data_IF_100351117769
#
_entry.id   IF_100351117769
#
_cell.length_a   1.000
_cell.length_b   1.000
_cell.length_c   1.000
_cell.angle_alpha   90.00
_cell.angle_beta   90.00
_cell.angle_gamma   90.00
#
_symmetry.space_group_name_H-M   'P 1'
#
loop_
_entity.id
_entity.type
_entity.pdbx_description
1 polymer ?
#
# COMPACT_ATOMS: atom_id res chain seq x y z
N UNK A 1 3.93 -2.04 13.07
CA UNK A 1 3.45 -1.78 12.44
C UNK A 1 2.14 -0.75 12.31
N UNK A 2 1.39 -0.58 13.05
CA UNK A 2 0.16 -0.05 13.56
C UNK A 2 0.23 1.88 12.89
N UNK A 3 1.15 2.27 13.74
CA UNK A 3 1.96 3.82 12.64
C UNK A 3 2.13 3.56 11.34
N UNK A 4 2.26 2.71 10.58
CA UNK A 4 2.67 2.74 9.26
C UNK A 4 1.81 2.64 8.17
N UNK A 5 0.26 2.95 9.04
CA UNK A 5 -1.34 2.73 7.93
C UNK A 5 -1.38 4.36 8.11
N UNK A 6 -1.30 5.31 9.17
CA UNK A 6 -1.17 6.53 9.02
C UNK A 6 -0.37 7.38 8.21
N UNK A 7 1.04 6.80 8.87
CA UNK A 7 2.18 7.48 8.03
C UNK A 7 2.04 7.45 6.33
N UNK A 8 1.25 5.97 5.99
CA UNK A 8 1.34 5.47 4.40
C UNK A 8 0.17 5.98 4.05
N UNK A 9 -1.37 6.71 4.30
CA UNK A 9 -2.05 7.65 3.51
C UNK A 9 -1.59 9.46 3.74
N UNK A 10 -0.83 9.30 4.98
CA UNK A 10 -0.26 10.64 5.02
C UNK A 10 0.62 11.33 3.85
N UNK A 11 2.16 10.36 3.52
CA UNK A 11 2.87 10.37 2.49
C UNK A 11 1.81 10.20 1.03
N UNK A 12 1.12 9.03 0.89
CA UNK A 12 0.07 8.79 -0.42
C UNK A 12 -0.61 9.80 -0.87
N UNK A 13 -0.89 10.38 -0.01
CA UNK A 13 -2.13 11.24 -0.02
C UNK A 13 -1.40 12.84 -0.22
N UNK A 14 -0.46 12.86 0.34
CA UNK A 14 0.56 14.11 -0.29
C UNK A 14 1.70 13.82 -1.30
N UNK A 15 1.38 13.14 -2.08
CA UNK A 15 2.29 12.87 -3.69
C UNK A 15 0.70 12.70 -4.71
N UNK A 16 -0.63 11.84 -4.12
CA UNK A 16 -0.86 12.16 -4.64
C UNK A 16 -1.94 13.47 -5.24
N UNK A 17 -1.97 14.56 -3.87
CA UNK A 17 -2.59 15.68 -4.62
C UNK A 17 -1.39 16.34 -5.86
N UNK A 18 -0.36 16.05 -5.24
CA UNK A 18 0.74 16.58 -6.38
C UNK A 18 0.79 16.31 -7.85
N UNK A 19 0.67 14.81 -7.60
CA UNK A 19 0.21 13.97 -9.02
C UNK A 19 -0.81 14.18 -9.88
N UNK A 20 -1.78 14.13 -9.08
CA UNK A 20 -2.60 14.65 -10.07
C UNK A 20 -3.31 15.84 -10.08
N UNK A 21 -2.74 17.31 -10.12
CA UNK A 21 -2.83 18.18 -10.10
C UNK A 21 -2.63 18.30 -11.68
N UNK A 22 -2.00 17.27 -12.44
CA UNK A 22 -1.97 17.77 -13.85
C UNK A 22 -3.30 17.70 -14.52
N UNK A 23 -4.40 16.74 -14.07
CA UNK A 23 -5.49 16.55 -14.48
C UNK A 23 -6.27 17.89 -14.27
N UNK A 24 -6.28 19.31 -15.34
CA UNK A 24 -7.13 20.25 -15.68
C UNK A 24 -7.37 20.23 -16.44
N UNK A 25 -7.94 19.49 -17.31
CA UNK A 25 -9.15 19.44 -18.70
C UNK A 25 -8.36 20.85 -19.26
N UNK A 26 -6.73 21.13 -19.71
CA UNK A 26 -6.32 21.99 -20.65
C UNK A 26 -5.59 21.26 -21.63
N UNK A 27 -4.97 20.24 -21.75
CA UNK A 27 -4.19 19.58 -22.49
C UNK A 27 -4.87 18.40 -22.57
N UNK A 28 -5.59 17.70 -21.81
CA UNK A 28 -6.09 16.26 -22.14
C UNK A 28 -7.27 15.83 -21.20
N UNK A 29 -8.04 14.48 -21.37
CA UNK A 29 -8.95 14.56 -20.51
C UNK A 29 -10.32 15.03 -20.50
N UNK A 30 -10.89 14.92 -19.54
CA UNK A 30 -12.25 16.12 -19.67
C UNK A 30 -11.85 17.72 -19.80
N UNK A 31 -12.26 18.26 -21.26
CA UNK A 31 -12.31 19.10 -21.46
C UNK A 31 -13.96 20.31 -20.98
N UNK A 32 -14.02 21.24 -19.80
CA UNK A 32 -15.18 21.78 -19.73
C UNK A 32 -15.30 23.30 -20.72
N UNK A 33 -16.41 23.78 -20.86
CA UNK A 33 -16.88 24.61 -20.74
C UNK A 33 -15.92 26.35 -20.09
N UNK A 34 -15.35 27.35 -20.95
CA UNK A 34 -14.74 28.49 -19.67
C UNK A 34 -15.37 29.09 -18.79
N UNK A 35 -14.83 28.96 -17.96
CA UNK A 35 -15.30 30.00 -17.21
C UNK A 35 -14.91 31.20 -16.86
N UNK A 36 -15.23 32.39 -16.00
CA UNK A 36 -14.74 33.27 -15.95
C UNK A 36 -13.18 33.51 -15.66
N UNK A 37 -12.82 32.71 -14.38
CA UNK A 37 -11.52 32.58 -14.61
C UNK A 37 -10.85 30.71 -14.84
N UNK A 38 -9.37 31.36 -15.02
CA UNK A 38 -8.66 29.80 -15.45
C UNK A 38 -8.97 28.92 -14.26
N UNK A 39 -8.94 29.41 -12.97
CA UNK A 39 -9.32 28.62 -11.93
C UNK A 39 -10.53 28.01 -11.51
N UNK A 40 -11.57 28.81 -11.98
CA UNK A 40 -12.78 28.36 -11.84
C UNK A 40 -13.07 27.17 -12.86
N UNK A 41 -12.68 27.37 -14.58
CA UNK A 41 -12.59 26.25 -15.59
C UNK A 41 -11.39 25.19 -14.77
N UNK A 42 -10.58 24.91 -14.42
CA UNK A 42 -9.68 24.05 -13.65
C UNK A 42 -10.71 23.23 -12.47
N UNK A 43 -11.15 23.95 -11.46
CA UNK A 43 -11.82 23.63 -10.44
C UNK A 43 -13.35 23.14 -11.16
N UNK A 44 -13.74 23.48 -11.87
CA UNK A 44 -15.15 22.63 -12.81
C UNK A 44 -14.74 21.18 -12.89
N UNK A 45 -13.45 21.10 -14.04
CA UNK A 45 -13.18 20.28 -14.51
C UNK A 45 -13.00 19.31 -13.78
N UNK A 46 -12.34 19.36 -12.48
CA UNK A 46 -11.97 18.57 -11.72
C UNK A 46 -12.73 17.92 -11.01
N UNK A 47 -13.60 18.99 -10.27
CA UNK A 47 -15.05 18.63 -9.51
C UNK A 47 -15.70 17.51 -10.46
N UNK A 48 -15.71 17.67 -12.01
CA UNK A 48 -16.66 16.59 -12.72
C UNK A 48 -16.14 15.53 -13.04
N UNK A 49 -14.86 15.71 -13.29
CA UNK A 49 -14.04 14.66 -13.60
C UNK A 49 -13.26 13.56 -12.69
N UNK A 50 -13.05 13.75 -11.03
CA UNK A 50 -12.84 13.26 -10.28
C UNK A 50 -14.10 12.58 -9.29
N UNK A 51 -14.05 11.45 -9.00
CA UNK A 51 -14.74 11.06 -8.19
C UNK A 51 -14.72 11.53 -6.73
N UNK A 52 -15.55 11.19 -5.99
CA UNK A 52 -15.69 11.73 -4.13
C UNK A 52 -14.46 10.95 -3.92
N UNK A 53 -14.23 9.78 -3.24
CA UNK A 53 -13.05 9.30 -2.88
C UNK A 53 -11.07 9.90 -3.13
N UNK A 54 -11.52 10.21 -4.22
CA UNK A 54 -10.37 11.00 -5.02
C UNK A 54 -10.27 12.27 -4.64
N UNK A 55 -11.01 13.21 -4.93
CA UNK A 55 -11.33 14.28 -4.51
C UNK A 55 -11.03 14.58 -2.83
N UNK A 56 -11.57 13.68 -2.02
CA UNK A 56 -10.97 13.42 -0.63
C UNK A 56 -10.05 13.50 -0.45
N UNK A 57 -9.15 12.31 -0.90
CA UNK A 57 -7.83 11.72 -1.21
C UNK A 57 -7.02 13.20 -1.39
N UNK A 58 -7.31 13.85 -2.32
CA UNK A 58 -6.17 15.21 -2.85
C UNK A 58 -6.85 16.32 -1.69
N UNK A 59 -8.28 16.67 -1.17
CA UNK A 59 -8.49 17.63 -0.23
C UNK A 59 -7.73 17.06 1.16
N UNK A 60 -7.27 15.95 2.03
CA UNK A 60 -6.36 15.69 2.69
C UNK A 60 -4.90 15.80 2.73
N UNK A 61 -4.57 15.45 1.50
CA UNK A 61 -2.97 15.48 1.18
C UNK A 61 -2.63 16.57 0.68
N UNK A 62 -3.49 17.73 0.08
CA UNK A 62 -3.10 19.21 0.17
C UNK A 62 -3.08 19.82 1.54
N UNK A 63 -3.51 19.50 2.54
CA UNK A 63 -3.98 19.82 4.01
C UNK A 63 -2.50 19.29 4.48
N UNK A 64 -2.51 17.73 4.22
CA UNK A 64 -0.59 17.52 4.89
C UNK A 64 0.34 18.62 4.78
N UNK A 65 0.21 19.02 3.31
CA UNK A 65 1.43 19.35 2.84
C UNK A 65 1.53 21.27 2.95
N UNK A 66 0.71 21.95 3.97
CA UNK A 66 0.50 23.30 4.27
C UNK A 66 1.30 23.53 5.44
N UNK A 67 1.89 24.33 5.19
CA UNK A 67 2.91 25.13 6.60
C UNK A 67 2.15 25.16 7.63
N UNK A 68 1.31 24.94 7.81
CA UNK A 68 0.66 24.94 9.79
C UNK A 68 0.71 23.38 9.88
N UNK A 69 0.36 22.23 8.73
CA UNK A 69 0.49 21.07 9.06
C UNK A 69 1.64 20.21 8.36
N UNK A 70 2.80 20.84 7.97
CA UNK A 70 3.46 20.16 7.20
C UNK A 70 4.79 19.16 8.51
N UNK A 71 4.65 19.72 9.56
CA UNK A 71 5.47 19.32 10.63
C UNK A 71 5.06 17.94 11.66
N UNK A 72 3.38 18.26 11.49
CA UNK A 72 2.83 17.39 12.38
C UNK A 72 2.25 16.04 11.83
N UNK A 73 2.29 16.42 10.16
CA UNK A 73 1.78 15.55 9.74
C UNK A 73 2.82 14.85 8.50
N UNK A 74 3.63 15.49 7.50
CA UNK A 74 4.27 15.08 6.79
C UNK A 74 5.59 14.99 6.90
N UNK A 75 6.23 15.19 8.07
CA UNK A 75 7.67 14.80 8.54
C UNK A 75 7.36 14.49 9.56
N UNK A 76 6.42 14.20 10.20
CA UNK A 76 6.50 12.93 11.21
C UNK A 76 5.92 11.58 10.26
N UNK A 77 5.17 11.67 9.30
CA UNK A 77 4.92 10.43 8.68
C UNK A 77 6.33 10.21 7.83
N UNK A 78 6.84 10.96 7.57
CA UNK A 78 8.78 10.49 7.17
C UNK A 78 9.41 9.98 8.38
N UNK A 79 9.45 10.39 9.23
CA UNK A 79 10.15 9.63 10.71
C UNK A 79 9.18 8.62 11.02
N UNK A 80 8.23 8.60 10.66
CA UNK A 80 7.82 6.93 10.97
C UNK A 80 8.84 6.21 9.63
N UNK A 81 8.42 6.50 8.56
CA UNK A 81 8.95 5.36 7.34
C UNK A 81 10.48 5.20 7.68
N UNK A 82 11.16 6.03 7.94
CA UNK A 82 12.43 6.04 8.31
C UNK A 82 12.60 4.72 9.40
N UNK A 83 11.99 5.11 10.27
CA UNK A 83 11.99 3.90 11.62
C UNK A 83 11.68 2.84 11.21
N UNK A 84 10.67 2.56 10.16
CA UNK A 84 10.51 1.16 10.13
C UNK A 84 11.66 0.74 9.34
N UNK A 85 12.26 1.50 8.19
CA UNK A 85 13.29 1.10 7.14
C UNK A 85 14.72 0.66 8.13
N UNK A 86 14.78 1.26 9.36
CA UNK A 86 16.12 0.66 10.60
C UNK A 86 15.13 -0.14 11.17
N UNK A 87 14.48 -0.55 11.49
CA UNK A 87 14.06 -1.47 12.40
C UNK A 87 13.68 -2.78 11.06
N UNK A 88 13.21 -2.73 9.92
CA UNK A 88 13.57 -3.71 9.28
C UNK A 88 14.91 -4.39 8.88
N UNK A 89 15.48 -2.94 8.42
CA UNK A 89 17.07 -3.17 8.19
C UNK A 89 17.54 -4.22 9.49
N UNK A 90 17.51 -4.13 10.85
CA UNK A 90 18.07 -5.01 11.64
C UNK A 90 17.55 -6.50 11.58
N UNK A 91 16.40 -6.89 11.00
CA UNK A 91 15.50 -8.70 10.72
C UNK A 91 16.38 -9.25 9.84
N UNK A 92 16.56 -8.02 8.47
CA UNK A 92 16.94 -9.25 7.52
C UNK A 92 18.54 -9.85 7.70
N UNK A 93 18.84 -10.66 6.71
CA UNK A 93 20.10 -11.58 7.01
C UNK A 93 20.99 -10.60 5.81
N UNK A 94 20.23 -10.00 4.76
CA UNK A 94 21.00 -9.62 3.76
C UNK A 94 21.15 -8.04 4.15
N UNK A 95 22.24 -7.34 3.50
CA UNK A 95 22.49 -6.17 3.85
C UNK A 95 21.44 -5.25 2.68
N UNK A 96 20.60 -3.99 3.23
CA UNK A 96 20.31 -3.15 1.89
C UNK A 96 21.13 -2.23 1.55
N UNK A 97 21.51 -2.30 0.71
CA UNK A 97 21.93 -1.55 -0.19
C UNK A 97 21.98 -0.56 -0.77
N UNK A 98 20.94 0.13 0.09
CA UNK A 98 20.35 1.62 -0.22
C UNK A 98 20.40 2.34 0.92
N UNK A 99 21.29 1.72 1.60
CA UNK A 99 21.50 2.34 3.37
C UNK A 99 22.72 1.28 3.77
N UNK A 100 23.35 2.77 4.67
CA UNK A 100 24.72 2.38 5.29
C UNK A 100 24.27 1.00 6.55
N UNK A 101 23.14 0.58 6.72
CA UNK A 101 22.62 -0.19 7.39
C UNK A 101 23.09 -1.58 7.15
N UNK A 102 24.41 -2.55 7.67
CA UNK A 102 24.88 -3.65 7.45
C UNK A 102 23.64 -5.11 7.79
N UNK A 103 23.46 -6.29 6.91
CA UNK A 103 22.31 -6.87 7.24
C UNK A 103 23.36 -8.05 8.95
N UNK A 104 22.08 -8.05 9.82
CA UNK A 104 22.10 -9.29 10.69
C UNK A 104 22.66 -10.53 10.78
N UNK A 105 23.95 -10.72 11.60
CA UNK A 105 24.53 -12.43 12.00
C UNK A 105 23.07 -13.03 12.28
N UNK A 106 22.41 -13.91 12.23
CA UNK A 106 20.98 -14.73 12.39
C UNK A 106 19.82 -13.67 12.25
N UNK A 107 19.57 -12.85 10.83
CA UNK A 107 18.61 -12.55 10.35
C UNK A 107 18.19 -13.50 9.80
N UNK A 108 16.76 -13.24 9.15
CA UNK A 108 15.98 -13.47 8.22
C UNK A 108 16.44 -13.41 6.69
N UNK A 109 16.05 -14.16 5.58
CA UNK A 109 15.96 -14.13 4.17
C UNK A 109 14.43 -13.54 3.74
N UNK A 110 13.30 -14.00 4.66
CA UNK A 110 12.04 -14.04 4.18
C UNK A 110 11.15 -13.76 5.87
N UNK A 111 10.27 -12.98 5.73
CA UNK A 111 9.20 -12.49 6.58
C UNK A 111 8.02 -13.10 6.09
N UNK A 112 7.03 -13.95 6.83
CA UNK A 112 5.93 -14.55 6.17
C UNK A 112 4.95 -14.05 6.88
N UNK A 113 3.73 -13.68 6.61
CA UNK A 113 2.30 -13.02 7.31
C UNK A 113 1.08 -13.24 6.55
N UNK A 114 0.21 -13.29 6.94
CA UNK A 114 -1.12 -13.14 6.12
C UNK A 114 -1.29 -11.97 5.21
N UNK A 115 -1.84 -11.93 4.25
CA UNK A 115 -2.13 -10.89 3.55
C UNK A 115 -2.91 -9.64 4.03
N UNK A 116 -4.26 -10.11 4.59
CA UNK A 116 -5.11 -8.97 4.82
C UNK A 116 -5.74 -10.15 6.43
N UNK A 117 -5.76 -8.89 6.85
CA UNK A 117 -6.42 -8.99 8.72
C UNK A 117 -7.95 -10.35 9.08
N UNK A 118 -8.68 -10.06 7.27
CA UNK A 118 -9.87 -10.81 7.49
C UNK A 118 -10.08 -11.15 6.02
N UNK A 119 -11.31 -12.21 6.06
CA UNK A 119 -11.51 -12.48 4.39
C UNK A 119 -11.98 -11.41 3.77
N UNK A 120 -12.58 -11.25 2.44
CA UNK A 120 -13.12 -10.42 1.74
C UNK A 120 -14.33 -10.23 2.24
N UNK A 121 -14.40 -8.48 2.21
CA UNK A 121 -15.66 -8.20 2.43
C UNK A 121 -16.64 -8.09 1.87
N UNK A 122 -18.27 -8.14 2.39
CA UNK A 122 -19.25 -8.07 0.98
C UNK A 122 -19.94 -6.51 0.42
N UNK A 123 -20.00 -6.90 -0.55
CA UNK A 123 -19.90 -5.65 -1.27
C UNK A 123 -21.34 -4.74 -0.54
N UNK A 124 -21.41 -3.90 0.18
CA UNK A 124 -22.02 -2.59 0.72
C UNK A 124 -21.90 -2.49 1.67
N UNK A 125 -21.24 -3.36 2.72
CA UNK A 125 -20.54 -3.46 3.95
C UNK A 125 -20.08 -2.01 3.81
N UNK A 126 -20.36 -1.50 5.10
CA UNK A 126 -19.62 0.26 5.06
C UNK A 126 -17.85 -0.13 5.38
N UNK A 127 -17.37 1.50 5.02
CA UNK A 127 -16.14 1.90 4.35
C UNK A 127 -15.25 2.21 5.66
N UNK A 128 -15.86 2.01 7.19
CA UNK A 128 -15.19 2.87 8.06
C UNK A 128 -13.39 1.99 8.43
N UNK A 129 -13.59 0.47 8.29
CA UNK A 129 -12.42 -0.38 8.54
C UNK A 129 -11.66 -0.57 6.73
N UNK A 130 -12.10 0.14 5.80
CA UNK A 130 -11.62 -0.37 4.68
C UNK A 130 -10.15 0.14 5.10
N UNK A 131 -9.65 0.93 5.17
CA UNK A 131 -7.77 1.43 5.31
C UNK A 131 -7.38 0.27 6.53
N UNK A 132 -7.94 -0.17 7.19
CA UNK A 132 -7.50 -1.08 8.20
C UNK A 132 -7.17 -2.42 7.43
N UNK A 133 -7.68 -2.83 6.13
CA UNK A 133 -7.45 -4.01 5.60
C UNK A 133 -5.84 -3.82 5.69
N UNK A 134 -5.51 -2.80 5.02
CA UNK A 134 -3.86 -2.37 4.59
C UNK A 134 -2.89 -2.43 5.37
N UNK A 135 -3.43 -2.78 6.78
CA UNK A 135 -2.42 -2.85 7.81
C UNK A 135 -1.30 -3.49 7.43
N UNK A 136 -1.30 -4.98 6.89
CA UNK A 136 -0.58 -5.87 6.67
C UNK A 136 0.89 -5.58 5.60
N UNK A 137 -0.19 -4.84 4.63
CA UNK A 137 0.49 -4.35 3.10
C UNK A 137 1.40 -3.35 3.35
N UNK A 138 0.94 -2.11 3.81
CA UNK A 138 1.57 -1.03 3.24
C UNK A 138 3.04 -0.41 4.23
N UNK A 139 3.63 -1.55 5.28
CA UNK A 139 4.57 -1.39 5.61
C UNK A 139 5.63 -1.74 4.25
N UNK A 140 5.47 -2.72 3.28
CA UNK A 140 6.41 -2.90 2.19
C UNK A 140 6.68 -1.85 1.35
N UNK A 141 5.28 -0.87 1.07
CA UNK A 141 5.47 0.14 0.48
C UNK A 141 6.60 1.30 1.01
N UNK A 142 6.34 1.72 2.21
CA UNK A 142 7.04 1.76 3.20
C UNK A 142 8.61 2.13 3.28
N UNK A 143 8.94 1.08 3.16
CA UNK A 143 10.39 0.13 3.27
C UNK A 143 10.62 0.01 1.65
N UNK A 144 9.92 0.18 0.89
CA UNK A 144 10.25 -0.35 -0.59
C UNK A 144 10.80 -1.50 -0.84
N UNK A 145 10.26 -2.48 -0.13
CA UNK A 145 10.83 -3.81 -0.24
C UNK A 145 9.79 -5.02 -1.06
N UNK A 146 10.51 -5.73 -1.61
CA UNK A 146 9.43 -6.42 -2.27
C UNK A 146 8.58 -7.50 -1.37
N UNK A 147 7.04 -7.59 -1.80
CA UNK A 147 6.46 -8.05 -0.61
C UNK A 147 5.91 -9.30 -1.88
N UNK A 148 5.26 -10.36 -2.46
CA UNK A 148 4.36 -11.07 -3.00
C UNK A 148 3.73 -11.81 -2.09
N UNK A 149 2.38 -11.82 -2.84
CA UNK A 149 0.83 -12.57 -2.00
C UNK A 149 0.61 -13.73 -3.00
N UNK A 150 0.48 -15.14 -2.21
CA UNK A 150 0.53 -16.32 -2.36
C UNK A 150 -0.57 -16.99 -2.33
N UNK A 151 -1.67 -17.69 -2.74
CA UNK A 151 -3.18 -18.13 -2.18
C UNK A 151 -2.78 -19.31 -1.25
N UNK A 152 -3.39 -19.07 -0.26
CA UNK A 152 -3.14 -20.02 0.93
C UNK A 152 -3.89 -21.40 0.67
N UNK A 153 -3.86 -22.66 0.82
CA UNK A 153 -4.75 -23.72 0.62
C UNK A 153 -5.99 -24.16 1.85
N UNK A 154 -5.60 -22.94 2.79
CA UNK A 154 -6.82 -22.66 3.48
C UNK A 154 -7.42 -21.92 3.10
N UNK A 155 -9.16 -21.88 3.52
CA UNK A 155 -10.21 -21.29 3.14
C UNK A 155 -10.88 -20.73 4.44
N UNK A 156 -11.33 -19.28 4.08
CA UNK A 156 -12.27 -19.18 5.39
C UNK A 156 -13.73 -18.82 5.08
N UNK A 157 -14.60 -19.62 6.15
CA UNK A 157 -15.78 -19.23 5.95
C UNK A 157 -16.52 -18.06 6.38
N UNK A 158 -17.02 -17.25 5.25
CA UNK A 158 -18.16 -15.95 5.60
C UNK A 158 -19.14 -16.30 6.56
N UNK A 159 -19.79 -17.14 7.02
CA UNK A 159 -20.35 -17.16 7.91
C UNK A 159 -21.80 -17.93 7.53
N UNK A 160 -21.70 -17.47 6.04
CA UNK A 160 -23.08 -18.06 4.68
C UNK A 160 -22.55 -19.06 4.48
N UNK A 161 -21.87 -20.37 4.57
CA UNK A 161 -21.06 -21.04 3.64
C UNK A 161 -20.11 -20.99 2.71
N UNK A 162 -20.11 -19.78 2.34
CA UNK A 162 -19.56 -19.25 0.76
C UNK A 162 -17.29 -19.19 2.20
N UNK A 163 -17.03 -20.39 1.16
CA UNK A 163 -15.37 -20.35 1.57
C UNK A 163 -14.73 -19.69 0.74
N UNK A 164 -13.70 -18.75 1.27
CA UNK A 164 -12.94 -17.24 0.75
C UNK A 164 -11.55 -17.70 0.47
N UNK A 165 -10.96 -17.28 -0.58
CA UNK A 165 -9.39 -17.23 -0.37
C UNK A 165 -9.18 -17.10 0.69
N UNK A 166 -7.83 -17.16 1.24
CA UNK A 166 -6.44 -16.33 2.15
C UNK A 166 -5.40 -16.53 1.79
N UNK A 167 -4.64 -15.40 1.40
CA UNK A 167 -3.11 -14.76 0.78
C UNK A 167 -2.16 -14.73 2.34
N UNK A 168 -1.00 -15.58 1.63
CA UNK A 168 0.02 -15.23 2.51
C UNK A 168 1.01 -14.32 1.63
N UNK A 169 1.51 -13.46 2.80
CA UNK A 169 2.71 -12.72 1.78
C UNK A 169 4.30 -13.53 2.27
N UNK A 170 4.91 -12.89 1.14
CA UNK A 170 6.24 -13.05 1.90
C UNK A 170 7.21 -11.79 1.08
N UNK A 171 7.83 -11.40 2.50
CA UNK A 171 8.83 -10.06 1.85
C UNK A 171 9.92 -10.50 2.01
N UNK A 172 10.77 -9.81 1.47
CA UNK A 172 11.94 -9.95 1.36
C UNK A 172 13.07 -8.60 1.33
N UNK A 173 14.29 -8.75 1.44
CA UNK A 173 15.05 -7.58 1.29
C UNK A 173 14.92 -7.16 0.05
N UNK A 174 15.51 -5.67 -0.21
CA UNK A 174 15.63 -5.09 -1.41
C UNK A 174 16.53 -5.26 -2.14
N UNK A 175 15.72 -5.82 -3.50
CA UNK A 175 16.24 -6.51 -4.75
C UNK A 175 16.48 -8.10 -4.73
N UNK A 176 15.64 -9.02 -3.76
CA UNK A 176 15.99 -10.36 -3.67
C UNK A 176 14.74 -10.60 -4.34
N UNK A 177 13.86 -10.27 -5.20
CA UNK A 177 12.65 -10.57 -5.69
C UNK A 177 12.92 -12.14 -6.22
N UNK A 178 13.52 -12.67 -6.87
CA UNK A 178 14.16 -13.57 -6.99
C UNK A 178 14.32 -14.78 -6.39
N UNK A 179 14.57 -14.63 -5.30
CA UNK A 179 14.25 -15.21 -3.83
C UNK A 179 12.80 -15.50 -3.38
N UNK A 180 11.72 -14.62 -3.72
CA UNK A 180 10.86 -14.73 -3.48
C UNK A 180 10.06 -15.84 -4.28
N UNK A 181 9.93 -14.95 -5.63
CA UNK A 181 9.49 -15.79 -6.67
C UNK A 181 10.01 -17.23 -6.37
N UNK A 182 11.09 -17.95 -6.13
CA UNK A 182 11.75 -19.50 -6.26
C UNK A 182 11.17 -19.96 -4.90
N UNK A 183 10.77 -19.45 -3.46
CA UNK A 183 10.39 -19.92 -2.46
C UNK A 183 9.52 -20.23 -3.01
N UNK A 184 8.43 -19.26 -3.49
CA UNK A 184 7.08 -19.15 -3.92
C UNK A 184 6.72 -20.86 -4.47
N UNK A 185 7.31 -20.95 -5.53
CA UNK A 185 7.67 -21.94 -6.64
C UNK A 185 7.97 -23.49 -5.97
N UNK A 186 9.01 -23.37 -5.35
CA UNK A 186 9.18 -24.29 -4.36
C UNK A 186 7.97 -24.86 -3.40
N UNK A 187 7.61 -24.09 -2.68
CA UNK A 187 6.33 -24.15 -1.90
C UNK A 187 4.89 -24.58 -2.76
N UNK A 188 4.91 -24.43 -3.62
CA UNK A 188 4.13 -24.59 -4.45
C UNK A 188 3.59 -26.42 -5.42
N UNK A 189 5.25 -26.42 -5.62
CA UNK A 189 5.83 -27.76 -5.88
C UNK A 189 5.76 -28.54 -4.90
N UNK A 190 6.09 -28.23 -3.94
CA UNK A 190 6.46 -29.43 -2.75
C UNK A 190 5.22 -29.32 -1.58
N UNK A 191 5.13 -28.14 -1.27
CA UNK A 191 3.92 -28.67 -0.32
C UNK A 191 2.19 -28.51 -0.48
N UNK A 192 1.48 -28.41 0.44
CA UNK A 192 0.09 -28.76 0.29
C UNK A 192 -0.26 -26.91 0.82
N UNK A 193 1.04 -26.16 1.59
CA UNK A 193 0.41 -25.08 2.08
C UNK A 193 -0.15 -24.36 1.24
N UNK A 194 0.37 -24.02 0.35
CA UNK A 194 -0.17 -23.12 -1.13
C UNK A 194 -1.28 -23.90 -1.53
N UNK A 195 -2.07 -23.26 -2.14
CA UNK A 195 -2.98 -23.89 -3.14
C UNK A 195 -2.03 -24.08 -4.37
N UNK A 196 -2.93 -25.47 -5.11
CA UNK A 196 -2.11 -25.70 -6.35
C UNK A 196 -3.50 -25.71 -7.83
N UNK A 197 -3.38 -24.69 -8.28
CA UNK A 197 -3.87 -24.05 -9.51
C UNK A 197 -5.18 -24.23 -9.73
N UNK A 198 -5.52 -23.50 -10.50
CA UNK A 198 -7.29 -22.94 -10.63
C UNK A 198 -8.31 -23.19 -10.23
N UNK A 199 -8.48 -22.51 -9.17
CA UNK A 199 -10.01 -22.03 -8.47
C UNK A 199 -10.07 -21.03 -7.85
N UNK A 200 -9.76 -20.04 -7.98
CA UNK A 200 -10.20 -19.24 -7.00
C UNK A 200 -12.04 -19.37 -7.27
#
# INVERSE_FOLDING_TARGET
>A
MEQCIGAYYVLALAEASSNLSRFDGMRYGLTVPDEPTLLDTISKARSLGLGDEVQKRILLGTYAVTTEAWDSYYVAALAVRYALIQELAQHWLQKDLRTSLGGQKGGVDVLVHPTALQGAPRLGEGTASEYAQDALTTYGNLAGIPVLSAPAAAKLDDGNGVALPVGISFAAQWGHDDLLLHVVDQLQSHSSVLAKGSGF
#
